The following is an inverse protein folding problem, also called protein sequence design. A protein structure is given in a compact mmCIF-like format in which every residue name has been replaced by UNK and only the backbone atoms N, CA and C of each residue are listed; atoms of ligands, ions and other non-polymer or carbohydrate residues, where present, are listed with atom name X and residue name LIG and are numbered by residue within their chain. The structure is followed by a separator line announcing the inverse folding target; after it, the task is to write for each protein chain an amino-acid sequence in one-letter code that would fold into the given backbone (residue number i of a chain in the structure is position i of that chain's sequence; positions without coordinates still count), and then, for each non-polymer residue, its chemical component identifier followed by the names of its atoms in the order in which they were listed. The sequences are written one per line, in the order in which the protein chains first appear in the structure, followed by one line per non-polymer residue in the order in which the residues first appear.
data_IF_760106519485
#
_entry.id   IF_760106519485
#
_cell.length_a   1.000
_cell.length_b   1.000
_cell.length_c   1.000
_cell.angle_alpha   90.00
_cell.angle_beta   90.00
_cell.angle_gamma   90.00
#
_symmetry.space_group_name_H-M   'P 1'
#
loop_
_entity.id
_entity.type
_entity.pdbx_description
1 polymer ?
#
# COMPACT_ATOMS: atom_id res chain seq x y z
N UNK A 1 -6.58 -8.21 3.62
CA UNK A 1 -7.04 -6.91 4.11
C UNK A 1 -7.33 -7.57 5.30
N UNK A 2 -8.10 -6.22 6.53
CA UNK A 2 -8.70 -6.84 7.34
C UNK A 2 -10.13 -6.63 7.27
N UNK A 3 -10.81 -7.86 8.34
CA UNK A 3 -12.34 -7.78 7.99
C UNK A 3 -12.81 -5.84 8.08
N UNK A 4 -12.70 -5.25 8.88
CA UNK A 4 -13.43 -3.90 9.21
C UNK A 4 -13.20 -3.47 7.32
N UNK A 5 -12.19 -3.31 6.70
CA UNK A 5 -11.80 -2.86 5.99
C UNK A 5 -12.73 -3.21 4.48
N UNK A 6 -13.20 -4.28 4.79
CA UNK A 6 -13.87 -5.14 3.66
C UNK A 6 -15.37 -5.02 3.58
N UNK A 7 -15.72 -4.74 5.25
CA UNK A 7 -16.98 -4.26 5.44
C UNK A 7 -17.46 -3.02 5.41
N UNK A 8 -16.15 -1.88 5.01
CA UNK A 8 -16.57 -0.54 5.35
C UNK A 8 -16.75 -0.34 3.78
N UNK A 9 -16.14 -1.12 2.69
CA UNK A 9 -16.05 -1.28 1.22
C UNK A 9 -17.23 -1.86 0.40
N UNK A 10 -17.78 -2.64 1.60
CA UNK A 10 -18.72 -3.40 1.03
C UNK A 10 -20.06 -2.33 1.28
N UNK A 11 -19.95 -1.38 2.18
CA UNK A 11 -21.01 -0.76 2.82
C UNK A 11 -20.86 0.21 1.63
N UNK A 12 -19.33 1.15 1.35
CA UNK A 12 -19.44 1.83 -0.12
C UNK A 12 -20.02 1.43 -1.47
N UNK A 13 -19.75 0.31 -1.53
CA UNK A 13 -20.18 -0.45 -2.83
C UNK A 13 -21.84 -0.65 -2.84
N UNK A 14 -22.60 -0.81 -1.70
CA UNK A 14 -23.91 -0.99 -1.92
C UNK A 14 -24.31 0.37 -1.77
N UNK A 15 -24.33 1.65 -1.37
CA UNK A 15 -24.09 3.02 -1.27
C UNK A 15 -24.20 3.16 -2.99
N UNK A 16 -22.86 3.25 -3.91
CA UNK A 16 -22.93 3.11 -5.08
C UNK A 16 -24.11 2.48 -6.25
N UNK A 17 -24.10 1.09 -5.72
CA UNK A 17 -24.57 0.24 -6.50
C UNK A 17 -26.49 -0.41 -5.77
N UNK A 18 -27.27 0.71 -5.44
CA UNK A 18 -28.25 0.59 -4.91
C UNK A 18 -29.26 -0.43 -5.41
N UNK A 19 -29.36 -0.74 -7.01
CA UNK A 19 -30.30 -1.52 -7.52
C UNK A 19 -29.26 -2.75 -7.67
N UNK A 20 -28.20 -2.76 -7.62
CA UNK A 20 -27.49 -4.23 -7.72
C UNK A 20 -27.19 -4.88 -6.55
N UNK A 21 -27.23 -6.34 -7.10
CA UNK A 21 -27.50 -6.92 -5.75
C UNK A 21 -26.19 -7.36 -5.43
N UNK A 22 -25.91 -7.83 -4.13
CA UNK A 22 -24.45 -8.40 -2.79
C UNK A 22 -23.38 -9.38 -4.13
N UNK A 23 -24.54 -10.23 -4.86
CA UNK A 23 -23.41 -11.12 -5.27
C UNK A 23 -22.74 -10.17 -7.04
N UNK A 24 -23.71 -8.97 -7.46
CA UNK A 24 -22.59 -8.15 -8.56
C UNK A 24 -21.76 -7.13 -7.71
N UNK A 25 -21.68 -7.11 -6.55
CA UNK A 25 -20.74 -5.87 -5.87
C UNK A 25 -19.77 -6.79 -6.06
N UNK A 26 -19.90 -7.78 -5.22
CA UNK A 26 -18.54 -8.79 -4.94
C UNK A 26 -17.92 -9.34 -5.88
N UNK A 27 -18.30 -9.77 -7.42
CA UNK A 27 -17.98 -9.89 -8.54
C UNK A 27 -17.29 -8.87 -9.30
N UNK A 28 -17.75 -7.67 -9.17
CA UNK A 28 -17.35 -6.50 -9.54
C UNK A 28 -15.86 -6.27 -8.86
N UNK A 29 -16.00 -6.60 -7.39
CA UNK A 29 -14.89 -5.41 -6.70
C UNK A 29 -14.25 -6.28 -5.74
N UNK A 30 -14.37 -6.98 -5.76
CA UNK A 30 -13.51 -8.38 -5.29
C UNK A 30 -13.38 -9.72 -5.46
N UNK A 31 -11.92 -9.59 -5.76
CA UNK A 31 -11.43 -10.89 -6.77
C UNK A 31 -10.65 -11.51 -5.77
N UNK A 32 -9.61 -12.58 -6.71
CA UNK A 32 -8.26 -13.53 -5.80
C UNK A 32 -7.54 -12.64 -6.40
N UNK A 33 -6.32 -12.80 -5.66
CA UNK A 33 -5.45 -12.42 -6.07
C UNK A 33 -3.95 -12.90 -5.37
N UNK A 34 -3.01 -13.41 -5.64
CA UNK A 34 -1.50 -14.04 -4.92
C UNK A 34 -2.47 -14.90 -3.93
N UNK A 35 -3.35 -15.59 -4.34
CA UNK A 35 -3.83 -16.41 -3.05
C UNK A 35 -4.93 -16.10 -2.32
N UNK A 36 -4.77 -14.58 -2.40
CA UNK A 36 -5.68 -14.08 -0.87
C UNK A 36 -6.71 -13.74 -2.11
N UNK A 37 -8.10 -14.33 -1.42
CA UNK A 37 -9.45 -14.03 -1.60
C UNK A 37 -9.66 -12.19 -0.92
N UNK A 38 -10.88 -11.99 -1.60
CA UNK A 38 -11.53 -10.72 -0.62
C UNK A 38 -10.63 -9.08 -1.37
N UNK A 39 -9.89 -9.55 -2.21
CA UNK A 39 -8.78 -8.78 -2.85
C UNK A 39 -9.78 -7.30 -3.69
N UNK A 40 -9.70 -6.02 -3.04
CA UNK A 40 -10.24 -4.99 -3.78
C UNK A 40 -9.84 -4.79 -4.54
N UNK A 41 -10.66 -4.76 -6.13
CA UNK A 41 -9.90 -4.70 -7.42
C UNK A 41 -11.23 -3.76 -8.52
N UNK A 42 -10.38 -2.92 -8.56
CA UNK A 42 -10.84 -1.52 -9.56
C UNK A 42 -10.43 -1.45 -11.15
N UNK A 43 -10.67 -2.04 -12.10
CA UNK A 43 -10.79 -1.98 -13.33
C UNK A 43 -8.99 -2.35 -13.28
N UNK A 44 -7.75 -1.78 -13.54
CA UNK A 44 -6.26 -1.53 -13.48
C UNK A 44 -5.91 -1.74 -12.47
N UNK A 45 -6.62 -1.08 -11.26
CA UNK A 45 -5.53 -0.80 -9.97
C UNK A 45 -6.38 -1.65 -8.69
N UNK A 46 -5.35 -2.24 -7.95
CA UNK A 46 -5.87 -3.14 -6.87
C UNK A 46 -5.63 -2.22 -5.37
N UNK A 47 -5.91 -2.61 -4.60
CA UNK A 47 -5.92 -2.09 -3.07
C UNK A 47 -4.88 -2.71 -2.37
N UNK A 48 -3.19 -2.42 -2.29
CA UNK A 48 -2.12 -2.88 -1.90
C UNK A 48 -2.53 -3.16 -0.04
N UNK A 49 -2.39 -4.81 -0.20
CA UNK A 49 -1.86 -5.26 1.20
C UNK A 49 -1.30 -3.86 2.03
N UNK A 50 -1.56 -3.63 3.54
CA UNK A 50 -0.32 -2.95 4.21
C UNK A 50 0.64 -4.08 4.51
N UNK A 51 0.77 -6.07 4.41
CA UNK A 51 1.52 -6.49 4.74
C UNK A 51 2.37 -6.30 3.58
N UNK A 52 1.93 -5.96 2.15
CA UNK A 52 2.77 -6.12 1.05
C UNK A 52 3.98 -5.22 0.86
N UNK A 53 3.32 -3.80 1.43
CA UNK A 53 4.11 -2.47 1.66
C UNK A 53 5.57 -2.85 3.03
N UNK A 54 7.17 -2.95 2.33
CA UNK A 54 7.71 -2.62 2.90
C UNK A 54 7.92 -1.57 4.33
N UNK A 55 7.81 -1.43 5.41
CA UNK A 55 8.09 -0.64 6.28
C UNK A 55 9.86 0.96 5.88
N UNK A 56 9.19 1.44 5.35
CA UNK A 56 10.32 2.67 5.04
C UNK A 56 10.65 3.01 6.54
N UNK A 57 11.45 3.22 6.99
CA UNK A 57 11.80 4.03 8.11
C UNK A 57 13.10 5.12 7.88
N UNK A 58 13.04 6.18 8.58
CA UNK A 58 13.73 7.35 8.39
C UNK A 58 15.30 6.43 8.80
N UNK A 59 15.93 6.55 8.41
CA UNK A 59 17.49 6.36 8.33
C UNK A 59 18.44 7.61 8.91
N UNK A 60 19.17 7.51 10.37
CA UNK A 60 19.94 8.91 10.66
C UNK A 60 20.46 9.05 9.47
N UNK A 61 20.55 10.14 9.46
CA UNK A 61 22.03 11.15 8.48
C UNK A 61 23.18 10.42 8.77
N UNK A 62 24.10 10.13 7.67
CA UNK A 62 25.47 9.71 8.36
C UNK A 62 26.05 11.36 7.89
N UNK A 63 26.90 11.39 9.41
CA UNK A 63 27.70 12.41 9.44
C UNK A 63 28.87 12.43 8.07
N UNK A 64 29.45 13.24 7.47
CA UNK A 64 30.09 12.92 6.25
C UNK A 64 31.86 13.56 7.28
N UNK A 65 32.61 13.01 7.58
CA UNK A 65 33.78 13.25 8.16
C UNK A 65 34.71 14.12 7.06
N UNK A 66 35.04 15.29 6.68
CA UNK A 66 35.63 15.72 5.92
C UNK A 66 36.90 15.82 6.44
N UNK A 67 38.06 14.99 5.54
CA UNK A 67 38.81 14.87 5.74
C UNK A 67 40.01 15.95 5.15
N UNK A 68 40.17 16.59 5.72
CA UNK A 68 40.78 17.89 5.29
C UNK A 68 42.47 17.17 4.81
N UNK A 69 42.45 17.31 3.90
CA UNK A 69 44.34 16.71 3.23
C UNK A 69 44.91 17.87 4.10
N UNK A 70 45.99 17.49 5.10
CA UNK A 70 46.94 18.68 5.58
C UNK A 70 48.38 18.40 4.44
N UNK A 71 48.55 19.27 3.64
CA UNK A 71 49.24 19.69 2.51
C UNK A 71 50.08 20.31 3.52
N UNK A 72 51.47 19.71 3.88
CA UNK A 72 52.65 20.10 4.50
C UNK A 72 53.84 20.39 3.89
N UNK A 73 53.68 22.37 3.93
CA UNK A 73 53.94 23.01 3.37
C UNK A 73 55.70 23.05 4.57
N UNK A 74 56.78 22.22 3.58
CA UNK A 74 57.80 22.41 3.72
C UNK A 74 58.40 23.65 4.07
N UNK A 75 59.23 24.57 4.63
CA UNK A 75 60.29 25.51 4.55
C UNK A 75 61.34 24.73 3.55
#
# INVERSE_FOLDING_TARGET
MTHFTVQTLMRWARRRHPKKSLHWIYQKYFGIHEGYQWTFTKEQSRVIRHSETKVKRRSRMKKVSCTVLKTSIKW
#
